data_IF_927323434917
#
_entry.id   IF_927323434917
#
_cell.length_a   1.000
_cell.length_b   1.000
_cell.length_c   1.000
_cell.angle_alpha   90.00
_cell.angle_beta   90.00
_cell.angle_gamma   90.00
#
_symmetry.space_group_name_H-M   'P 1'
#
loop_
_entity.id
_entity.type
_entity.pdbx_description
1 polymer ?
#
# COMPACT_ATOMS: atom_id res chain seq x y z
N UNK A 1 32.52 -22.38 11.07
CA UNK A 1 30.87 -21.26 11.45
C UNK A 1 31.30 -19.87 10.96
N UNK A 2 31.71 -19.21 11.42
CA UNK A 2 31.83 -17.61 10.93
C UNK A 2 31.60 -17.14 9.96
N UNK A 3 32.14 -18.15 8.76
CA UNK A 3 32.42 -17.74 7.50
C UNK A 3 30.85 -17.54 6.44
N UNK A 4 30.69 -18.99 6.81
CA UNK A 4 29.00 -18.77 6.51
C UNK A 4 27.93 -18.49 6.58
N UNK A 5 28.12 -17.70 7.82
CA UNK A 5 27.18 -16.89 8.37
C UNK A 5 27.73 -15.81 8.07
N UNK A 6 28.56 -15.14 7.40
CA UNK A 6 29.16 -13.77 6.51
C UNK A 6 28.40 -14.07 5.57
N UNK A 7 28.67 -15.18 4.71
CA UNK A 7 28.02 -15.39 3.10
C UNK A 7 26.70 -15.55 3.24
N UNK A 8 25.86 -15.97 4.30
CA UNK A 8 24.47 -15.80 4.17
C UNK A 8 23.95 -14.75 3.94
N UNK A 9 24.20 -13.77 5.25
CA UNK A 9 23.61 -12.43 5.60
C UNK A 9 24.06 -11.68 3.98
N UNK A 10 25.11 -11.63 3.26
CA UNK A 10 25.48 -10.76 2.06
C UNK A 10 24.61 -11.59 0.67
N UNK A 11 24.17 -12.94 0.88
CA UNK A 11 23.50 -13.30 -0.33
C UNK A 11 22.20 -12.38 -0.54
N UNK A 12 22.45 -11.92 -1.62
CA UNK A 12 21.14 -10.93 -2.04
C UNK A 12 19.75 -11.12 -1.38
N UNK A 13 19.19 -12.53 -1.57
CA UNK A 13 17.92 -12.89 -1.51
C UNK A 13 17.70 -12.90 0.27
N UNK A 14 18.69 -12.83 1.16
CA UNK A 14 18.33 -12.84 2.45
C UNK A 14 18.53 -11.08 3.24
N UNK A 15 19.58 -10.01 2.01
CA UNK A 15 19.50 -9.07 2.42
C UNK A 15 18.21 -8.44 2.03
N UNK A 16 17.39 -8.68 1.02
CA UNK A 16 16.45 -8.29 0.44
C UNK A 16 15.16 -8.36 0.94
N UNK A 17 15.37 -9.69 1.32
CA UNK A 17 13.74 -10.46 2.26
C UNK A 17 14.37 -9.35 3.88
N UNK A 18 15.33 -9.35 4.36
CA UNK A 18 15.32 -8.82 5.38
C UNK A 18 14.72 -7.55 5.77
N UNK A 19 14.91 -6.42 4.53
CA UNK A 19 14.89 -5.73 4.06
C UNK A 19 13.19 -5.15 4.40
N UNK A 20 12.73 -6.28 3.44
CA UNK A 20 11.61 -5.97 3.40
C UNK A 20 10.69 -6.69 4.59
N UNK A 21 11.39 -7.58 5.23
CA UNK A 21 10.57 -8.01 6.63
C UNK A 21 10.27 -7.14 7.82
N UNK A 22 12.06 -6.13 8.21
CA UNK A 22 11.59 -5.62 8.91
C UNK A 22 11.25 -3.96 8.63
N UNK A 23 10.97 -3.62 7.24
CA UNK A 23 10.07 -2.32 6.76
C UNK A 23 8.71 -2.56 6.54
N UNK A 24 8.13 -4.55 6.35
CA UNK A 24 6.73 -4.24 7.20
C UNK A 24 6.42 -4.65 8.29
N UNK A 25 6.92 -4.66 9.00
CA UNK A 25 7.05 -5.13 10.46
C UNK A 25 6.84 -3.63 10.99
N UNK A 26 8.07 -2.99 10.93
CA UNK A 26 7.97 -1.54 11.30
C UNK A 26 6.59 -0.34 10.86
N UNK A 27 6.12 -0.67 9.66
CA UNK A 27 4.80 -0.16 9.41
C UNK A 27 3.73 -0.97 10.23
N UNK A 28 3.76 -2.34 10.61
CA UNK A 28 2.63 -2.96 11.14
C UNK A 28 2.76 -2.39 12.38
N UNK A 29 4.07 -2.36 13.44
CA UNK A 29 4.35 -1.63 14.97
C UNK A 29 3.86 -0.51 14.74
N UNK A 30 3.87 0.69 13.26
CA UNK A 30 3.49 2.28 13.85
C UNK A 30 1.99 2.19 13.66
N UNK A 31 1.51 1.24 12.81
CA UNK A 31 0.14 1.58 12.58
C UNK A 31 -0.57 0.75 14.15
N UNK A 32 -0.42 -0.16 14.75
CA UNK A 32 -0.52 -0.70 16.04
C UNK A 32 -0.30 0.38 17.20
N UNK A 33 0.50 1.35 17.23
CA UNK A 33 0.67 2.31 18.08
C UNK A 33 -0.40 3.90 17.72
N UNK A 34 -0.43 4.22 16.25
CA UNK A 34 -1.35 4.84 15.94
C UNK A 34 -2.98 4.30 16.42
N UNK A 35 -3.33 3.46 16.41
CA UNK A 35 -4.44 2.52 16.89
C UNK A 35 -4.73 2.58 18.76
N UNK A 36 -3.63 2.30 19.28
CA UNK A 36 -3.64 2.67 20.75
C UNK A 36 -3.29 3.91 21.52
N UNK A 37 -2.60 5.18 20.13
CA UNK A 37 -2.75 6.67 20.89
C UNK A 37 -4.28 7.02 20.21
N UNK A 38 -4.91 6.58 19.31
CA UNK A 38 -6.36 7.16 18.84
C UNK A 38 -7.14 6.88 19.96
N UNK A 39 -7.47 5.07 20.52
CA UNK A 39 -8.46 4.77 21.08
C UNK A 39 -8.67 5.48 22.61
N UNK A 40 -7.32 6.17 23.16
CA UNK A 40 -7.30 7.14 23.92
C UNK A 40 -7.65 8.38 23.45
N UNK A 41 -7.19 8.97 22.27
CA UNK A 41 -7.51 10.59 22.27
C UNK A 41 -9.10 10.60 21.66
N UNK A 42 -9.74 9.53 20.73
CA UNK A 42 -11.13 9.47 20.71
C UNK A 42 -12.36 9.24 21.15
N UNK A 43 -13.34 9.71 21.34
CA UNK A 43 -14.48 8.87 22.00
C UNK A 43 -14.76 8.09 21.25
N UNK A 44 -15.79 6.93 21.73
CA UNK A 44 -15.91 6.18 21.32
C UNK A 44 -16.55 5.60 19.79
N UNK A 45 -17.83 6.86 19.33
CA UNK A 45 -18.30 6.68 17.93
C UNK A 45 -17.08 7.25 17.43
N UNK A 46 -16.34 7.86 17.51
CA UNK A 46 -15.57 9.01 16.68
C UNK A 46 -13.96 7.57 16.60
N UNK A 47 -13.95 6.86 17.25
CA UNK A 47 -13.40 5.37 17.07
C UNK A 47 -13.69 5.00 16.30
N UNK A 48 -15.18 4.02 16.37
CA UNK A 48 -15.95 3.54 15.27
C UNK A 48 -15.59 3.76 13.86
N UNK A 49 -16.10 5.17 13.54
CA UNK A 49 -15.64 5.68 12.44
C UNK A 49 -14.26 5.73 11.73
N UNK A 50 -13.54 5.97 12.76
CA UNK A 50 -11.75 5.41 12.17
C UNK A 50 -11.32 3.95 12.22
N UNK A 51 -12.35 3.26 12.90
CA UNK A 51 -12.08 1.85 12.63
C UNK A 51 -12.63 1.09 11.30
N UNK A 52 -13.77 1.83 11.04
CA UNK A 52 -15.14 1.67 9.49
C UNK A 52 -13.93 2.62 8.91
N UNK A 53 -12.95 3.36 8.76
CA UNK A 53 -12.65 3.93 7.53
C UNK A 53 -11.36 2.97 7.21
N UNK A 54 -10.56 2.83 8.37
CA UNK A 54 -9.54 1.64 7.78
C UNK A 54 -9.61 0.31 7.16
N UNK A 55 -10.74 -0.16 7.53
CA UNK A 55 -11.66 -1.57 7.03
C UNK A 55 -12.00 -0.89 5.62
N UNK A 56 -11.98 0.25 4.89
CA UNK A 56 -12.56 0.45 3.84
C UNK A 56 -10.94 0.43 3.13
N UNK A 57 -9.96 1.50 3.74
CA UNK A 57 -8.50 1.46 3.16
C UNK A 57 -8.31 -0.05 2.80
N UNK A 58 -8.39 -0.49 3.53
CA UNK A 58 -7.96 -2.14 4.06
C UNK A 58 -8.39 -3.07 2.47
N UNK A 59 -10.07 -3.10 2.04
CA UNK A 59 -10.46 -3.72 1.37
C UNK A 59 -10.14 -3.06 -0.07
N UNK A 60 -9.59 -2.01 -0.18
CA UNK A 60 -8.86 -1.40 -1.28
C UNK A 60 -7.11 -1.76 -1.43
N UNK A 61 -6.79 -2.27 0.17
CA UNK A 61 -5.54 -2.66 0.06
C UNK A 61 -5.57 -4.06 -0.98
N UNK A 62 -6.44 -4.64 -0.98
CA UNK A 62 -6.45 -6.26 -1.77
C UNK A 62 -6.42 -6.22 -3.85
N UNK A 63 -6.90 -4.79 -4.47
CA UNK A 63 -6.49 -4.49 -5.51
C UNK A 63 -5.10 -4.13 -5.60
N UNK A 64 -4.09 -3.54 -4.43
CA UNK A 64 -3.03 -3.02 -4.32
C UNK A 64 -2.27 -4.12 -4.30
N UNK A 65 -2.38 -5.34 -3.14
CA UNK A 65 -1.78 -6.38 -3.17
C UNK A 65 -1.54 -7.35 -4.53
N UNK A 66 -2.65 -7.54 -5.27
CA UNK A 66 -2.75 -7.86 -6.40
C UNK A 66 -1.90 -7.52 -7.19
N UNK A 67 -1.29 -6.42 -7.71
CA UNK A 67 -0.95 -5.43 -8.63
C UNK A 67 0.40 -5.60 -8.12
N UNK A 68 1.13 -5.52 -6.65
CA UNK A 68 2.22 -5.56 -6.11
C UNK A 68 2.70 -6.48 -6.37
N UNK A 69 2.25 -7.73 -6.55
CA UNK A 69 2.49 -9.29 -7.12
C UNK A 69 3.17 -9.40 -8.95
N UNK A 70 2.38 -8.72 -9.53
CA UNK A 70 2.33 -8.46 -10.97
C UNK A 70 3.31 -7.76 -11.36
N UNK A 71 3.56 -6.52 -10.53
CA UNK A 71 4.90 -5.91 -10.83
C UNK A 71 6.16 -6.67 -10.86
N UNK A 72 6.22 -6.93 -9.33
CA UNK A 72 7.28 -7.47 -8.81
C UNK A 72 7.60 -8.89 -9.85
N UNK A 73 6.76 -10.07 -10.35
CA UNK A 73 7.06 -10.65 -11.31
C UNK A 73 7.54 -10.28 -12.97
N UNK A 74 6.80 -9.51 -13.34
CA UNK A 74 7.13 -8.84 -14.65
C UNK A 74 8.91 -8.00 -14.44
N UNK A 75 9.25 -7.60 -12.82
CA UNK A 75 10.51 -6.89 -13.19
C UNK A 75 11.68 -7.69 -12.51
N UNK A 76 11.36 -8.52 -12.24
CA UNK A 76 11.78 -9.83 -11.68
C UNK A 76 12.59 -10.55 -12.96
N UNK A 77 11.69 -10.61 -13.88
CA UNK A 77 11.63 -11.60 -15.25
C UNK A 77 12.35 -11.06 -16.51
N UNK A 78 12.81 -9.41 -15.97
CA UNK A 78 13.32 -8.64 -17.23
C UNK A 78 14.94 -8.65 -17.06
N UNK A 79 14.97 -8.79 -18.94
CA UNK A 79 16.62 -9.26 -18.83
C UNK A 79 17.47 -7.87 -18.88
N UNK A 80 16.84 -6.30 -19.17
CA UNK A 80 17.92 -5.63 -19.01
C UNK A 80 17.15 -4.53 -18.34
N UNK A 81 17.73 -3.56 -18.03
CA UNK A 81 17.66 -1.89 -17.95
C UNK A 81 16.59 -1.67 -18.57
N UNK A 82 16.45 -1.10 -19.87
CA UNK A 82 15.65 -0.81 -21.09
C UNK A 82 14.18 -1.36 -20.68
N UNK A 83 13.98 -2.74 -20.41
CA UNK A 83 12.92 -3.57 -20.75
C UNK A 83 12.32 -2.86 -19.29
N UNK A 84 12.63 -2.91 -18.41
CA UNK A 84 11.87 -2.71 -16.58
C UNK A 84 11.73 -1.06 -17.34
N UNK A 85 12.33 -0.24 -17.34
CA UNK A 85 11.85 0.98 -18.25
C UNK A 85 10.54 1.22 -19.11
N UNK A 86 10.22 0.42 -19.64
CA UNK A 86 9.50 -0.30 -20.93
C UNK A 86 8.42 -0.63 -19.68
N UNK A 87 8.25 -1.55 -18.94
CA UNK A 87 6.80 -1.98 -18.22
C UNK A 87 6.97 -1.21 -17.01
N UNK A 88 7.68 -0.19 -16.64
CA UNK A 88 7.49 0.80 -15.55
C UNK A 88 6.68 1.87 -16.01
N UNK A 89 6.78 2.46 -17.20
CA UNK A 89 6.24 3.45 -18.26
C UNK A 89 4.98 2.81 -18.58
N UNK A 90 4.89 1.93 -19.20
CA UNK A 90 3.12 1.40 -19.43
C UNK A 90 2.59 1.15 -18.03
N UNK A 91 3.25 0.76 -17.00
CA UNK A 91 2.33 0.23 -16.08
C UNK A 91 1.79 1.65 -15.27
N UNK A 92 2.88 2.65 -14.96
CA UNK A 92 2.92 3.80 -14.35
C UNK A 92 1.57 4.77 -15.49
N UNK A 93 1.43 4.72 -16.40
CA UNK A 93 -0.27 5.25 -16.89
C UNK A 93 -1.15 4.39 -16.64
N UNK A 94 -1.05 3.23 -16.63
CA UNK A 94 -2.05 2.29 -16.22
C UNK A 94 -3.00 2.78 -14.84
N UNK A 95 -1.42 2.61 -13.65
CA UNK A 95 -1.63 2.82 -12.63
C UNK A 95 -2.32 3.89 -12.13
N UNK A 96 -1.65 5.13 -12.88
CA UNK A 96 -2.17 6.50 -12.56
C UNK A 96 -3.95 6.57 -13.30
N UNK A 97 -3.93 6.13 -14.31
CA UNK A 97 -5.92 6.18 -14.91
C UNK A 97 -6.85 5.40 -13.85
N UNK A 98 -6.09 3.96 -13.28
CA UNK A 98 -6.77 3.35 -11.91
C UNK A 98 -7.19 3.99 -11.45
N UNK A 99 -6.00 4.50 -10.70
CA UNK A 99 -5.66 5.62 -9.02
C UNK A 99 -6.81 6.33 -9.40
N UNK A 100 -6.61 7.26 -10.66
CA UNK A 100 -7.89 8.37 -10.89
C UNK A 100 -9.55 7.48 -11.02
N UNK A 101 -9.56 6.71 -11.40
CA UNK A 101 -10.58 5.99 -11.90
C UNK A 101 -11.56 5.61 -9.83
N UNK A 102 -10.47 4.82 -9.47
CA UNK A 102 -10.64 4.79 -7.83
C UNK A 102 -11.08 6.05 -7.15
N UNK A 103 -10.32 6.89 -7.11
CA UNK A 103 -10.51 8.16 -6.44
C UNK A 103 -11.71 9.02 -7.11
N UNK A 104 -12.13 9.04 -8.23
CA UNK A 104 -13.34 9.64 -8.36
C UNK A 104 -14.63 8.41 -8.18
N UNK A 105 -14.46 7.58 -7.85
CA UNK A 105 -15.58 5.99 -8.11
C UNK A 105 -15.62 6.49 -6.36
N UNK A 106 -14.74 6.58 -5.20
CA UNK A 106 -15.27 6.73 -3.92
C UNK A 106 -15.47 7.85 -3.63
N UNK A 107 -15.10 8.57 -4.45
CA UNK A 107 -15.61 10.31 -3.59
C UNK A 107 -17.09 10.58 -4.46
N UNK A 108 -17.57 9.89 -5.76
CA UNK A 108 -18.75 9.85 -6.08
C UNK A 108 -19.82 8.94 -5.28
N UNK A 109 -18.75 7.78 -4.75
CA UNK A 109 -19.92 6.63 -3.63
C UNK A 109 -19.98 7.16 -2.25
N UNK A 110 -19.54 8.55 -1.73
CA UNK A 110 -19.00 9.15 -0.62
C UNK A 110 -20.14 9.28 0.04
N UNK A 111 -21.54 9.94 -0.42
CA UNK A 111 -22.38 9.69 0.06
C UNK A 111 -23.00 8.54 0.86
N UNK A 112 -23.28 7.31 -0.24
CA UNK A 112 -23.62 6.19 -0.19
C UNK A 112 -23.03 5.46 1.09
N UNK A 113 -21.37 5.73 0.78
CA UNK A 113 -20.66 4.60 1.64
C UNK A 113 -20.89 5.64 3.32
N UNK A 114 -20.94 6.82 3.09
CA UNK A 114 -21.23 7.41 4.48
C UNK A 114 -22.57 6.86 5.04
N UNK A 115 -23.80 6.80 4.47
CA UNK A 115 -24.91 6.46 4.45
C UNK A 115 -24.98 4.62 5.19
N UNK A 116 -24.25 3.70 4.41
CA UNK A 116 -23.92 2.87 4.78
C UNK A 116 -23.04 2.46 6.45
N UNK A 117 -21.92 3.10 6.29
CA UNK A 117 -21.24 3.00 7.41
C UNK A 117 -21.43 3.60 8.72
N UNK A 118 -23.17 5.08 8.62
CA UNK A 118 -23.42 5.67 9.37
C UNK A 118 -21.89 6.70 10.25
N UNK A 119 -21.26 7.48 9.11
CA UNK A 119 -20.75 8.70 9.24
C UNK A 119 -21.07 9.52 9.01
N UNK A 120 -21.05 10.68 10.37
CA UNK A 120 -21.60 11.69 10.18
C UNK A 120 -20.72 12.87 8.92
N UNK A 121 -19.58 12.69 8.70
CA UNK A 121 -19.08 13.60 8.32
C UNK A 121 -18.45 12.83 6.90
N UNK A 122 -19.03 13.19 5.44
CA UNK A 122 -18.52 12.93 4.14
C UNK A 122 -17.52 13.19 3.79
N UNK A 123 -16.90 14.73 4.83
CA UNK A 123 -15.38 14.77 4.29
C UNK A 123 -14.34 13.99 4.56
N UNK A 124 -14.70 12.81 5.67
CA UNK A 124 -13.79 11.59 5.92
C UNK A 124 -13.44 11.06 5.06
N UNK A 125 -14.42 10.33 3.97
CA UNK A 125 -14.28 9.45 3.29
C UNK A 125 -13.52 9.88 1.89
N UNK A 126 -14.07 11.28 1.65
CA UNK A 126 -13.39 12.05 0.50
C UNK A 126 -11.61 12.28 1.02
N UNK A 127 -10.83 12.75 2.26
CA UNK A 127 -10.03 12.58 2.68
C UNK A 127 -9.12 11.12 2.80
N UNK A 128 -9.83 10.08 2.84
CA UNK A 128 -9.35 9.07 2.38
C UNK A 128 -9.14 8.17 1.40
N UNK A 129 -10.15 8.83 0.11
CA UNK A 129 -9.77 8.60 -1.41
C UNK A 129 -8.89 9.19 -1.85
N UNK A 130 -8.43 10.41 -0.96
CA UNK A 130 -6.69 11.13 -1.04
C UNK A 130 -5.33 9.72 -1.13
N UNK A 131 -5.40 8.99 0.02
CA UNK A 131 -4.25 8.55 0.21
C UNK A 131 -4.25 7.44 -1.03
N UNK A 132 -5.70 6.56 -1.80
CA UNK A 132 -5.92 5.74 -2.59
C UNK A 132 -5.14 5.99 -3.99
N UNK A 133 -5.36 7.45 -4.05
CA UNK A 133 -4.90 7.94 -6.10
C UNK A 133 -3.29 8.00 -5.54
N UNK A 134 -2.71 8.12 -4.26
CA UNK A 134 -0.76 8.23 -4.19
C UNK A 134 -0.64 6.97 -4.52
N UNK A 135 -1.43 6.26 -3.16
CA UNK A 135 -0.95 4.99 -2.84
C UNK A 135 -0.52 4.16 -3.84
N UNK A 136 -1.61 4.18 -4.88
CA UNK A 136 -1.48 3.22 -6.17
C UNK A 136 -0.10 3.36 -6.98
N UNK A 137 -0.02 4.75 -6.70
CA UNK A 137 1.35 5.32 -7.37
C UNK A 137 2.64 4.96 -6.96
N UNK A 138 2.50 4.85 -5.14
CA UNK A 138 3.90 5.15 -4.97
C UNK A 138 4.18 3.14 -4.27
N UNK A 139 2.93 3.04 -4.76
CA UNK A 139 2.85 0.81 -4.88
C UNK A 139 3.90 0.43 -5.95
N UNK A 140 3.49 0.80 -7.17
CA UNK A 140 4.21 0.97 -8.31
C UNK A 140 5.85 1.03 -8.31
N UNK A 141 6.39 2.17 -7.80
CA UNK A 141 7.96 2.23 -7.71
C UNK A 141 8.36 1.03 -5.89
N UNK A 142 7.49 0.56 -5.13
CA UNK A 142 7.91 0.06 -4.13
C UNK A 142 8.01 -1.43 -4.80
N UNK A 143 7.50 -1.84 -5.21
CA UNK A 143 7.43 -3.20 -6.08
C UNK A 143 8.37 -3.60 -7.33
N UNK A 144 8.69 -1.99 -7.75
CA UNK A 144 9.75 -2.06 -8.73
C UNK A 144 11.00 -2.24 -8.05
N UNK A 145 11.29 -1.82 -6.76
CA UNK A 145 12.52 -1.97 -6.24
C UNK A 145 12.76 -2.71 -5.57
N UNK A 146 11.14 -3.84 -4.65
CA UNK A 146 11.46 -5.13 -4.30
C UNK A 146 11.60 -6.38 -5.37
N UNK A 147 10.91 -6.08 -6.83
CA UNK A 147 11.50 -6.96 -7.95
C UNK A 147 13.17 -6.99 -8.37
N UNK A 148 13.44 -5.42 -7.98
CA UNK A 148 15.15 -5.93 -8.22
C UNK A 148 16.09 -6.36 -7.53
N UNK A 149 15.81 -6.72 -6.24
CA UNK A 149 16.66 -7.41 -4.78
C UNK A 149 16.61 -8.83 -5.89
#
# INVERSE_FOLDING_TARGET
>A
MKRKVYDLIKHPLFSGSMVMLVGSNAVSFLNYLYHLVMVRLLAPPSYGELVALFSLIGLLGILSSSLNLVVIKFVSAAKSNPEIRGIVSWLNSKIFIFSLAVFLLITFLSPIISSFLKIENNLLIILIALPSLLGLASLLYKSVLQGLL
#
